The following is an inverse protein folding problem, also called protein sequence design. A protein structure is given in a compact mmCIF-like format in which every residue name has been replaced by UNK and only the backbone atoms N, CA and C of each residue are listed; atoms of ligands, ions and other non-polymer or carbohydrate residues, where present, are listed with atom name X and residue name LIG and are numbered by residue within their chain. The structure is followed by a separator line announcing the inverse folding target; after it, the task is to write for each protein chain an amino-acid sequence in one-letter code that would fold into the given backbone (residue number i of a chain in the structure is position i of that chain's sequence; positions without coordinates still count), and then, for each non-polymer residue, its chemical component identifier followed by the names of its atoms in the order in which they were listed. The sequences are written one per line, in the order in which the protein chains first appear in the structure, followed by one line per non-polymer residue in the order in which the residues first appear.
data_IF_832080730453
#
_entry.id   IF_832080730453
#
_cell.length_a   1.000
_cell.length_b   1.000
_cell.length_c   1.000
_cell.angle_alpha   90.00
_cell.angle_beta   90.00
_cell.angle_gamma   90.00
#
_symmetry.space_group_name_H-M   'P 1'
#
loop_
_entity.id
_entity.type
_entity.pdbx_description
1 polymer ?
#
# COMPACT_ATOMS: atom_id res chain seq x y z
N UNK A 1 10.77 -25.04 -20.27
CA UNK A 1 10.67 -26.43 -20.77
C UNK A 1 11.78 -27.63 -20.97
N UNK A 2 12.25 -27.24 -22.14
CA UNK A 2 13.58 -28.30 -22.50
C UNK A 2 14.14 -27.89 -21.45
N UNK A 3 15.19 -27.23 -20.85
CA UNK A 3 15.69 -27.30 -19.77
C UNK A 3 15.35 -27.73 -18.31
N UNK A 4 14.55 -27.44 -18.44
CA UNK A 4 13.86 -28.04 -16.27
C UNK A 4 13.22 -29.73 -16.97
N UNK A 5 13.14 -30.51 -18.49
CA UNK A 5 12.98 -31.59 -18.32
C UNK A 5 14.01 -32.11 -18.44
N UNK A 6 15.23 -31.62 -18.92
CA UNK A 6 16.74 -32.44 -18.62
C UNK A 6 17.23 -32.10 -17.93
N UNK A 7 17.53 -31.67 -16.79
CA UNK A 7 17.34 -31.62 -15.19
C UNK A 7 16.50 -32.53 -14.43
N UNK A 8 15.05 -32.99 -14.83
CA UNK A 8 14.40 -33.65 -14.05
C UNK A 8 14.31 -35.15 -14.05
N UNK A 9 14.21 -35.24 -15.96
CA UNK A 9 14.09 -36.66 -16.45
C UNK A 9 15.26 -38.21 -15.80
N UNK A 10 17.01 -36.97 -15.84
CA UNK A 10 18.11 -37.39 -15.14
C UNK A 10 17.84 -37.97 -13.53
N UNK A 11 17.25 -37.35 -13.10
CA UNK A 11 17.03 -37.75 -11.53
C UNK A 11 15.99 -38.53 -11.15
N UNK A 12 14.58 -38.51 -11.89
CA UNK A 12 13.81 -39.63 -12.37
C UNK A 12 14.22 -40.78 -12.59
N UNK A 13 15.33 -41.15 -13.91
CA UNK A 13 15.08 -42.32 -14.59
C UNK A 13 16.62 -42.45 -13.48
N UNK A 14 17.43 -42.17 -12.82
CA UNK A 14 18.30 -42.53 -11.89
C UNK A 14 17.72 -43.12 -10.62
N UNK A 15 16.29 -42.38 -9.65
CA UNK A 15 16.14 -43.10 -9.09
C UNK A 15 15.22 -44.40 -8.94
N UNK A 16 14.39 -44.48 -10.02
CA UNK A 16 13.38 -45.40 -10.70
C UNK A 16 14.61 -46.32 -11.01
N UNK A 17 16.11 -46.31 -12.04
CA UNK A 17 16.68 -47.45 -12.11
C UNK A 17 18.00 -47.79 -10.81
N UNK A 18 17.83 -47.12 -9.66
CA UNK A 18 18.58 -47.08 -8.47
C UNK A 18 17.43 -47.91 -7.37
N UNK A 19 15.88 -47.90 -8.17
CA UNK A 19 15.11 -48.80 -7.38
C UNK A 19 15.82 -50.21 -6.92
N UNK A 20 16.72 -50.16 -6.07
CA UNK A 20 17.12 -51.96 -5.14
C UNK A 20 16.49 -52.46 -4.25
N UNK A 21 15.22 -51.67 -3.47
CA UNK A 21 14.84 -51.95 -2.13
C UNK A 21 14.35 -53.19 -2.14
N UNK A 22 14.70 -54.26 -1.28
CA UNK A 22 14.51 -55.25 -1.28
C UNK A 22 13.14 -55.87 -0.51
N UNK A 23 12.79 -54.40 0.01
CA UNK A 23 11.58 -54.85 1.20
C UNK A 23 10.32 -53.47 0.41
N UNK A 24 9.55 -53.72 0.61
CA UNK A 24 8.50 -52.82 0.83
C UNK A 24 8.42 -51.91 1.62
N UNK A 25 8.96 -52.25 3.15
CA UNK A 25 9.31 -51.14 3.86
C UNK A 25 10.96 -50.14 3.40
N UNK A 26 11.40 -50.82 2.77
CA UNK A 26 12.70 -50.04 1.98
C UNK A 26 12.51 -49.37 0.70
N UNK A 27 11.18 -49.79 0.33
CA UNK A 27 10.34 -48.47 -0.71
C UNK A 27 10.23 -47.37 -0.06
N UNK A 28 9.04 -47.86 0.62
CA UNK A 28 8.32 -46.63 1.73
C UNK A 28 9.34 -45.81 2.41
N UNK A 29 9.99 -45.86 3.07
CA UNK A 29 11.26 -45.44 3.76
C UNK A 29 12.05 -44.91 3.08
N UNK A 30 12.32 -45.29 2.04
CA UNK A 30 13.85 -44.82 1.17
C UNK A 30 13.51 -44.32 0.10
N UNK A 31 13.11 -44.83 -0.72
CA UNK A 31 13.13 -44.99 -1.83
C UNK A 31 11.80 -43.58 -2.28
N UNK A 32 10.42 -44.20 -1.50
CA UNK A 32 9.43 -42.97 -2.06
C UNK A 32 9.41 -41.52 -1.16
N UNK A 33 10.69 -41.44 0.18
CA UNK A 33 11.11 -40.21 -0.07
C UNK A 33 12.21 -39.64 -0.75
N UNK A 34 13.06 -40.40 -1.29
CA UNK A 34 14.12 -39.74 -2.28
C UNK A 34 13.52 -39.26 -3.65
N UNK A 35 12.37 -39.68 -3.82
CA UNK A 35 11.53 -39.28 -5.00
C UNK A 35 10.74 -37.82 -4.79
N UNK A 36 10.40 -38.29 -3.91
CA UNK A 36 9.99 -37.15 -3.42
C UNK A 36 10.47 -35.73 -3.42
N UNK A 37 12.11 -36.04 -2.56
CA UNK A 37 12.92 -34.65 -2.75
C UNK A 37 13.58 -34.36 -4.00
N UNK A 38 13.50 -35.29 -4.97
CA UNK A 38 13.72 -35.17 -6.22
C UNK A 38 12.51 -34.16 -6.92
N UNK A 39 11.35 -34.37 -6.71
CA UNK A 39 10.46 -34.24 -7.34
C UNK A 39 10.53 -32.44 -7.06
N UNK A 40 10.31 -32.45 -5.47
CA UNK A 40 10.42 -31.01 -4.49
C UNK A 40 11.80 -30.20 -5.57
N UNK A 41 13.02 -30.76 -5.60
CA UNK A 41 14.30 -29.94 -6.07
C UNK A 41 14.00 -29.19 -7.18
N UNK A 42 13.04 -29.83 -8.35
CA UNK A 42 12.82 -29.75 -9.60
C UNK A 42 11.77 -28.76 -9.96
N UNK A 43 10.77 -29.03 -8.60
CA UNK A 43 9.94 -28.32 -8.39
C UNK A 43 10.20 -26.44 -7.99
N UNK A 44 11.19 -26.67 -7.15
CA UNK A 44 11.81 -25.39 -6.75
C UNK A 44 12.40 -25.15 -7.77
N UNK A 45 13.60 -25.48 -8.66
CA UNK A 45 14.09 -24.70 -9.70
C UNK A 45 13.79 -24.19 -11.24
N UNK A 46 11.98 -24.85 -11.28
CA UNK A 46 11.57 -24.31 -11.80
C UNK A 46 10.68 -23.07 -11.42
N UNK A 47 9.99 -23.04 -10.06
CA UNK A 47 9.52 -21.59 -9.37
C UNK A 47 10.52 -20.64 -9.38
N UNK A 48 11.98 -21.24 -8.83
CA UNK A 48 12.71 -19.96 -8.93
C UNK A 48 13.47 -19.83 -10.08
N UNK A 49 13.45 -19.97 -11.54
CA UNK A 49 13.46 -19.75 -12.26
C UNK A 49 12.49 -18.70 -13.06
N UNK A 50 11.25 -19.14 -12.66
CA UNK A 50 9.67 -18.29 -13.11
C UNK A 50 10.21 -17.26 -12.33
N UNK A 51 10.42 -16.74 -10.93
CA UNK A 51 10.51 -15.45 -10.06
C UNK A 51 12.18 -15.02 -10.26
N UNK A 52 12.82 -15.50 -11.09
CA UNK A 52 14.06 -14.72 -11.63
C UNK A 52 13.73 -13.91 -12.58
N UNK A 53 12.98 -14.37 -13.72
CA UNK A 53 12.27 -13.75 -15.04
C UNK A 53 11.84 -12.47 -14.33
N UNK A 54 10.82 -12.52 -13.09
CA UNK A 54 10.38 -11.38 -12.61
C UNK A 54 10.78 -10.25 -12.13
N UNK A 55 11.95 -10.76 -12.13
CA UNK A 55 13.34 -9.51 -11.15
C UNK A 55 13.29 -8.54 -12.11
N UNK A 56 13.39 -9.11 -13.74
CA UNK A 56 14.04 -7.40 -14.21
C UNK A 56 13.15 -6.64 -14.74
N UNK A 57 11.86 -6.81 -14.10
CA UNK A 57 10.59 -6.01 -13.66
C UNK A 57 10.43 -5.31 -12.29
N UNK A 58 10.72 -5.75 -11.39
CA UNK A 58 11.41 -4.85 -10.47
C UNK A 58 12.06 -3.69 -10.17
N UNK A 59 12.77 -3.31 -11.34
CA UNK A 59 13.78 -1.69 -11.96
C UNK A 59 12.81 -1.24 -12.71
N UNK A 60 11.63 -1.61 -12.82
CA UNK A 60 10.55 0.04 -13.26
C UNK A 60 9.65 0.51 -12.81
N UNK A 61 9.84 2.31 -13.23
CA UNK A 61 8.88 3.34 -12.75
C UNK A 61 7.94 3.26 -13.14
N UNK A 62 6.60 1.99 -13.95
CA UNK A 62 5.84 1.69 -14.43
C UNK A 62 5.21 0.88 -13.79
N UNK A 63 3.96 0.27 -14.81
CA UNK A 63 3.00 -0.45 -14.02
C UNK A 63 3.73 -2.11 -13.57
N UNK A 64 4.54 -2.54 -14.52
CA UNK A 64 5.41 -3.67 -14.49
C UNK A 64 5.65 -4.75 -13.98
N UNK A 65 6.16 -3.99 -12.16
CA UNK A 65 5.91 -4.72 -10.57
C UNK A 65 4.47 -5.46 -10.96
N UNK A 66 3.35 -4.46 -10.95
CA UNK A 66 1.94 -5.42 -10.95
C UNK A 66 1.79 -6.38 -11.76
N UNK A 67 2.45 -5.73 -13.52
CA UNK A 67 1.94 -7.30 -13.84
C UNK A 67 3.08 -8.81 -13.27
N UNK A 68 3.92 -8.34 -12.16
CA UNK A 68 5.06 -9.60 -11.95
C UNK A 68 4.07 -9.67 -10.23
N UNK A 69 3.42 -8.85 -9.72
CA UNK A 69 2.74 -9.68 -8.87
C UNK A 69 1.45 -10.34 -9.34
N UNK A 70 1.01 -10.04 -10.28
CA UNK A 70 -0.11 -10.21 -10.84
C UNK A 70 0.04 -12.21 -11.49
N UNK A 71 1.00 -11.74 -12.34
CA UNK A 71 1.55 -13.41 -12.26
C UNK A 71 2.37 -14.09 -10.80
N UNK A 72 3.05 -13.37 -9.87
CA UNK A 72 3.49 -14.34 -8.92
C UNK A 72 1.91 -14.95 -8.09
N UNK A 73 0.95 -13.88 -7.59
CA UNK A 73 -0.70 -14.20 -7.22
C UNK A 73 -0.56 -15.29 -7.86
N UNK A 74 -1.09 -15.50 -9.59
CA UNK A 74 -1.66 -16.70 -10.24
C UNK A 74 -1.05 -17.46 -9.60
N UNK A 75 0.18 -17.66 -10.08
CA UNK A 75 1.11 -18.81 -10.25
C UNK A 75 0.98 -19.39 -8.87
N UNK A 76 0.96 -18.87 -7.64
CA UNK A 76 0.54 -19.10 -6.04
C UNK A 76 -0.94 -19.88 -6.25
N UNK A 77 -1.74 -19.33 -6.64
CA UNK A 77 -2.90 -19.66 -6.81
C UNK A 77 -2.93 -21.07 -7.18
N UNK A 78 -2.48 -21.25 -8.27
CA UNK A 78 -2.51 -22.57 -9.43
C UNK A 78 -1.28 -23.88 -8.56
N UNK A 79 -0.63 -23.12 -8.02
CA UNK A 79 0.51 -23.94 -7.23
C UNK A 79 0.28 -24.85 -6.47
N UNK A 80 0.22 -24.11 -5.64
CA UNK A 80 -0.35 -24.35 -3.90
C UNK A 80 -1.26 -25.62 -3.42
N UNK A 81 -2.60 -25.56 -4.18
CA UNK A 81 -3.73 -26.45 -4.51
C UNK A 81 -2.79 -27.54 -4.99
N UNK A 82 -1.75 -27.68 -6.11
CA UNK A 82 -1.22 -28.93 -6.33
C UNK A 82 -0.16 -29.42 -5.58
N UNK A 83 0.62 -28.58 -4.89
CA UNK A 83 1.36 -28.87 -4.35
C UNK A 83 1.13 -29.53 -3.20
N UNK A 84 0.03 -29.65 -2.26
CA UNK A 84 -0.84 -29.88 -1.10
C UNK A 84 -1.22 -31.47 -1.70
N UNK A 85 -1.82 -31.51 -2.91
CA UNK A 85 -2.30 -32.84 -3.51
C UNK A 85 -0.82 -33.65 -3.81
N UNK A 86 0.25 -33.01 -4.14
CA UNK A 86 1.30 -34.19 -4.77
C UNK A 86 1.88 -34.09 -3.46
N UNK A 87 2.51 -33.38 -3.12
CA UNK A 87 3.64 -33.57 -1.48
C UNK A 87 2.73 -33.87 -0.50
N UNK A 88 1.63 -34.17 -0.26
CA UNK A 88 0.58 -34.04 0.85
C UNK A 88 1.36 -35.10 1.82
N UNK A 89 2.08 -35.73 1.80
CA UNK A 89 3.41 -36.66 3.12
C UNK A 89 4.18 -36.15 3.45
N UNK A 90 4.93 -34.65 2.99
CA UNK A 90 5.60 -33.66 2.90
C UNK A 90 5.74 -32.52 2.86
N UNK A 91 5.23 -31.91 4.29
CA UNK A 91 4.92 -30.83 4.07
C UNK A 91 5.56 -29.28 3.86
N UNK A 92 6.89 -29.74 4.38
CA UNK A 92 8.45 -29.05 4.48
C UNK A 92 8.47 -28.28 2.54
N UNK A 93 8.60 -29.38 1.92
CA UNK A 93 8.49 -29.37 0.69
C UNK A 93 8.05 -28.14 -0.12
N UNK A 94 6.38 -28.23 0.28
CA UNK A 94 6.02 -27.81 0.14
C UNK A 94 5.95 -26.13 0.47
N UNK A 95 6.62 -25.59 1.40
CA UNK A 95 6.82 -24.43 2.08
C UNK A 95 8.30 -23.96 1.31
N UNK A 96 8.95 -24.86 1.10
CA UNK A 96 10.55 -24.87 0.22
C UNK A 96 10.01 -24.13 -0.96
N UNK A 97 8.77 -24.64 -2.12
CA UNK A 97 8.10 -24.65 -3.27
C UNK A 97 7.83 -23.18 -3.93
N UNK A 98 7.20 -23.25 -2.12
CA UNK A 98 6.23 -21.53 -2.63
C UNK A 98 7.29 -20.52 -1.53
N UNK A 99 8.12 -20.59 -1.02
CA UNK A 99 8.88 -19.51 -0.40
C UNK A 99 9.43 -18.53 -1.36
N UNK A 100 10.07 -18.79 -3.19
CA UNK A 100 10.56 -17.70 -3.74
C UNK A 100 9.14 -16.88 -4.22
N UNK A 101 8.03 -17.76 -4.44
CA UNK A 101 6.58 -17.15 -5.05
C UNK A 101 6.53 -16.19 -4.28
N UNK A 102 6.15 -16.28 -2.84
CA UNK A 102 5.66 -15.41 -1.78
C UNK A 102 7.11 -14.36 -1.84
N UNK A 103 7.85 -14.62 -1.85
CA UNK A 103 9.03 -13.36 -1.60
C UNK A 103 8.91 -12.35 -3.05
N UNK A 104 8.40 -13.20 -3.66
CA UNK A 104 8.20 -12.34 -5.19
C UNK A 104 7.07 -11.56 -5.37
N UNK A 105 5.94 -12.18 -4.71
CA UNK A 105 4.74 -11.18 -4.16
C UNK A 105 4.85 -9.93 -3.00
N UNK A 106 5.91 -10.11 -2.29
CA UNK A 106 5.81 -9.22 -1.39
C UNK A 106 6.70 -7.82 -2.21
N UNK A 107 7.99 -8.51 -2.95
CA UNK A 107 9.41 -7.74 -3.62
C UNK A 107 8.17 -6.93 -4.94
N UNK A 108 7.46 -7.44 -5.70
CA UNK A 108 6.82 -6.61 -6.67
C UNK A 108 5.93 -5.93 -5.64
N UNK A 109 5.34 -6.09 -4.91
CA UNK A 109 4.45 -5.03 -4.11
C UNK A 109 4.95 -3.75 -3.72
N UNK A 110 6.27 -3.86 -3.06
CA UNK A 110 6.99 -2.83 -2.75
C UNK A 110 7.66 -2.55 -3.30
N UNK A 111 8.43 -2.66 -4.85
CA UNK A 111 8.49 -1.90 -6.18
C UNK A 111 8.01 -0.88 -6.00
N UNK A 112 6.14 -1.64 -6.41
CA UNK A 112 5.23 -0.66 -6.70
C UNK A 112 4.87 0.51 -6.05
N UNK A 113 4.92 0.02 -4.64
CA UNK A 113 4.22 0.61 -3.55
C UNK A 113 5.19 1.83 -3.18
N UNK A 114 6.81 1.74 -3.13
CA UNK A 114 7.46 2.24 -2.47
C UNK A 114 7.64 3.92 -3.15
N UNK A 115 7.73 4.01 -4.58
CA UNK A 115 7.92 5.40 -5.51
C UNK A 115 6.88 5.98 -4.99
N UNK A 116 5.78 5.55 -4.78
CA UNK A 116 4.42 5.76 -4.63
C UNK A 116 4.13 6.64 -3.31
N UNK A 117 4.38 6.02 -2.83
CA UNK A 117 4.77 6.78 -1.07
C UNK A 117 5.17 7.81 -1.05
N UNK A 118 6.86 7.80 -1.87
CA UNK A 118 7.36 8.54 -2.16
C UNK A 118 6.88 9.78 -2.71
N UNK A 119 6.10 9.74 -3.27
CA UNK A 119 5.54 10.80 -4.39
C UNK A 119 4.41 11.53 -3.38
N UNK A 120 3.46 10.73 -2.64
CA UNK A 120 2.84 10.82 -1.77
C UNK A 120 3.83 11.95 -0.52
N UNK A 121 4.81 11.47 -0.44
CA UNK A 121 5.40 12.55 0.74
C UNK A 121 5.50 13.88 -0.04
N UNK A 122 6.41 13.68 -0.89
CA UNK A 122 6.47 15.00 -1.75
C UNK A 122 5.47 15.25 -1.94
N UNK A 123 4.19 15.02 -2.76
CA UNK A 123 2.74 16.00 -2.49
C UNK A 123 2.38 16.46 -1.54
N UNK A 124 2.73 16.25 -0.08
CA UNK A 124 2.26 16.36 0.94
C UNK A 124 3.19 17.40 1.50
N UNK A 125 4.36 17.01 0.88
CA UNK A 125 5.31 18.35 1.60
C UNK A 125 5.84 19.77 0.29
N UNK A 126 5.29 19.72 -0.55
CA UNK A 126 5.16 20.40 -1.27
C UNK A 126 3.58 21.38 -0.97
N UNK A 127 2.92 20.60 -0.44
CA UNK A 127 2.32 21.60 -0.11
C UNK A 127 2.44 22.88 1.02
N UNK A 128 3.28 22.54 1.90
CA UNK A 128 4.08 23.32 3.10
C UNK A 128 4.80 24.27 2.28
N UNK A 129 5.18 24.42 1.19
CA UNK A 129 5.88 25.24 0.39
C UNK A 129 5.39 26.15 -0.54
N UNK A 130 4.29 26.01 -0.69
CA UNK A 130 3.20 26.77 -1.36
C UNK A 130 2.49 27.54 -0.42
N UNK A 131 2.62 26.87 0.67
CA UNK A 131 1.76 27.63 2.17
C UNK A 131 2.81 28.97 3.04
N UNK A 132 3.84 28.11 3.12
CA UNK A 132 5.26 29.29 2.85
C UNK A 132 5.32 30.35 2.37
N UNK A 133 4.56 30.13 0.87
CA UNK A 133 5.18 31.37 -0.08
C UNK A 133 4.18 32.14 0.01
N UNK A 134 2.95 31.59 0.10
CA UNK A 134 1.67 32.55 0.55
C UNK A 134 1.35 33.17 1.60
N UNK A 135 2.14 33.31 2.94
CA UNK A 135 2.52 33.30 4.28
C UNK A 135 3.25 34.52 4.62
N UNK A 136 4.01 35.03 3.48
CA UNK A 136 5.63 35.71 3.33
C UNK A 136 5.06 36.93 2.32
N UNK A 137 3.35 36.74 2.14
CA UNK A 137 3.17 37.99 1.01
C UNK A 137 2.00 38.73 1.52
N UNK A 138 1.76 38.35 3.12
CA UNK A 138 0.85 39.19 3.67
C UNK A 138 0.75 39.78 4.95
N UNK A 139 2.40 40.20 5.12
CA UNK A 139 2.79 41.39 6.25
C UNK A 139 3.17 42.74 5.81
N UNK A 140 2.36 43.73 5.14
CA UNK A 140 2.02 44.93 4.96
C UNK A 140 0.73 45.20 5.80
N UNK A 141 0.38 45.67 6.92
CA UNK A 141 -0.10 47.17 7.58
C UNK A 141 -1.47 47.13 7.03
N UNK A 142 -2.36 46.61 7.27
CA UNK A 142 -3.97 47.18 6.83
C UNK A 142 -4.88 46.37 8.07
N UNK A 143 -4.84 46.70 9.06
CA UNK A 143 -5.94 46.30 9.99
C UNK A 143 -7.46 47.42 9.51
N UNK A 144 -8.29 46.52 8.81
CA UNK A 144 -9.39 47.22 8.39
C UNK A 144 -10.20 46.75 6.79
N UNK A 145 -9.40 45.60 6.24
CA UNK A 145 -9.85 45.06 5.20
C UNK A 145 -10.95 43.76 5.36
N UNK A 146 -12.39 43.80 5.08
CA UNK A 146 -12.74 42.67 4.98
C UNK A 146 -12.95 41.92 3.71
N UNK A 147 -12.09 42.00 2.98
CA UNK A 147 -11.36 41.33 2.11
C UNK A 147 -9.82 40.72 1.82
N UNK A 148 -9.74 40.47 3.24
CA UNK A 148 -8.25 39.70 3.12
C UNK A 148 -8.73 37.97 2.37
N UNK A 149 -7.82 37.45 1.70
CA UNK A 149 -8.61 36.71 0.48
C UNK A 149 -8.22 35.10 1.03
N UNK A 150 -8.42 35.18 2.06
CA UNK A 150 -7.72 33.92 3.31
C UNK A 150 -9.66 32.89 3.25
N UNK A 151 -10.67 33.55 2.28
CA UNK A 151 -11.34 33.09 2.60
C UNK A 151 -11.78 31.27 2.31
N UNK A 152 -12.50 30.69 3.79
CA UNK A 152 -13.47 29.68 3.21
C UNK A 152 -13.21 28.50 1.16
N UNK A 153 -11.89 28.90 0.75
CA UNK A 153 -11.49 27.37 0.13
C UNK A 153 -10.81 26.38 0.89
N UNK A 154 -11.43 24.81 0.48
CA UNK A 154 -10.86 23.60 0.59
C UNK A 154 -9.54 23.99 -0.33
N UNK A 155 -8.47 23.48 0.35
CA UNK A 155 -6.76 23.34 -0.52
C UNK A 155 -7.11 22.24 -1.62
N UNK A 156 -7.07 22.51 -2.63
CA UNK A 156 -6.94 21.84 -3.97
C UNK A 156 -5.77 20.62 -4.03
N UNK A 157 -4.87 20.67 -3.18
CA UNK A 157 -3.69 19.54 -2.52
C UNK A 157 -4.93 18.10 -2.29
N UNK A 158 -5.53 18.34 -1.37
CA UNK A 158 -5.99 17.01 -0.87
C UNK A 158 -6.50 16.12 -1.73
N UNK A 159 -7.58 16.61 -2.77
CA UNK A 159 -7.93 16.48 -4.02
C UNK A 159 -6.84 15.72 -4.43
N UNK A 160 -5.75 16.02 -5.40
CA UNK A 160 -4.79 15.65 -5.94
C UNK A 160 -3.99 14.45 -4.19
N UNK A 161 -4.09 14.32 -3.76
CA UNK A 161 -4.01 12.90 -2.70
C UNK A 161 -4.80 12.29 -2.73
N UNK A 162 -6.42 12.51 -3.28
CA UNK A 162 -7.24 11.62 -2.78
C UNK A 162 -7.23 11.11 -4.23
N UNK A 163 -7.16 11.60 -5.67
CA UNK A 163 -7.13 11.26 -7.08
C UNK A 163 -5.86 10.47 -7.00
N UNK A 164 -4.64 10.58 -6.56
CA UNK A 164 -3.82 9.50 -6.70
C UNK A 164 -4.02 8.21 -5.71
N UNK A 165 -4.47 8.57 -4.51
CA UNK A 165 -5.52 7.45 -3.73
C UNK A 165 -5.94 6.06 -4.75
N UNK A 166 -6.94 7.36 -5.39
CA UNK A 166 -8.01 6.04 -5.96
C UNK A 166 -6.93 5.55 -7.43
N UNK A 167 -6.48 6.73 -8.11
CA UNK A 167 -5.93 5.81 -9.07
C UNK A 167 -5.00 4.55 -9.04
N UNK A 168 -4.13 4.54 -7.95
CA UNK A 168 -2.95 3.60 -7.36
C UNK A 168 -4.13 2.42 -7.31
N UNK A 169 -5.15 2.72 -6.37
CA UNK A 169 -6.40 1.49 -6.14
C UNK A 169 -6.93 0.83 -7.43
N UNK A 170 -6.69 1.89 -7.96
CA UNK A 170 -7.46 1.22 -9.78
C UNK A 170 -6.58 0.46 -10.05
N UNK A 171 -5.46 0.93 -10.56
CA UNK A 171 -4.12 0.10 -11.00
C UNK A 171 -4.01 -1.12 -10.37
N UNK A 172 -4.13 -1.16 -9.00
CA UNK A 172 -3.86 -2.39 -8.31
C UNK A 172 -5.01 -3.45 -8.48
N UNK A 173 -6.32 -2.67 -8.50
CA UNK A 173 -7.43 -3.66 -8.65
C UNK A 173 -7.94 -4.30 -10.08
N UNK A 174 -7.29 -3.71 -10.72
CA UNK A 174 -7.64 -3.78 -12.65
C UNK A 174 -6.03 -5.15 -12.85
N UNK A 175 -5.48 -5.65 -12.05
CA UNK A 175 -4.16 -5.72 -12.45
C UNK A 175 -4.43 -7.60 -11.38
N UNK A 176 -5.17 -7.12 -10.54
CA UNK A 176 -5.22 -8.15 -9.16
C UNK A 176 -6.46 -8.26 -8.56
N UNK A 177 -7.32 -9.13 -9.03
CA UNK A 177 -8.58 -9.49 -8.26
C UNK A 177 -8.75 -9.88 -6.87
N UNK A 178 -7.66 -9.53 -5.63
CA UNK A 178 -7.19 -9.74 -4.69
C UNK A 178 -7.17 -8.17 -3.43
N UNK A 179 -8.38 -8.33 -3.55
CA UNK A 179 -8.74 -6.48 -2.84
C UNK A 179 -7.79 -6.22 -1.53
N UNK A 180 -7.02 -7.11 -0.84
CA UNK A 180 -5.98 -7.75 0.16
C UNK A 180 -4.96 -6.37 -0.05
N UNK A 181 -4.41 -6.84 -1.33
CA UNK A 181 -3.22 -5.36 -2.02
C UNK A 181 -4.03 -4.02 -1.86
N UNK A 182 -5.17 -3.85 -2.43
CA UNK A 182 -5.53 -2.40 -2.26
C UNK A 182 -5.87 -2.11 -1.41
N UNK A 183 -6.20 -2.47 -0.29
CA UNK A 183 -6.04 -2.38 0.80
C UNK A 183 -5.44 -2.29 2.15
N UNK A 184 -4.13 -2.73 1.57
CA UNK A 184 -2.72 -2.96 1.80
C UNK A 184 -2.06 -1.61 1.42
N UNK A 185 -2.07 -1.48 0.45
CA UNK A 185 -1.46 0.16 0.19
C UNK A 185 -2.53 1.10 0.41
N UNK A 186 -3.85 1.36 0.93
CA UNK A 186 -4.63 2.65 1.70
C UNK A 186 -4.33 2.71 2.90
N UNK A 187 -3.68 1.54 3.70
CA UNK A 187 -3.36 1.71 4.85
C UNK A 187 -2.24 2.35 4.95
N UNK A 188 -1.21 2.05 4.31
CA UNK A 188 0.24 2.41 4.67
C UNK A 188 0.10 4.02 4.05
N UNK A 189 -0.61 4.20 2.71
CA UNK A 189 -0.71 5.74 2.74
C UNK A 189 -1.52 6.72 3.31
N UNK A 190 -2.53 6.10 4.03
CA UNK A 190 -3.50 6.58 4.79
C UNK A 190 -2.74 7.08 6.17
N UNK A 191 -1.79 5.85 6.62
CA UNK A 191 -0.77 6.20 7.95
C UNK A 191 0.01 7.38 7.66
N UNK A 192 0.55 7.37 6.22
CA UNK A 192 1.76 8.39 6.27
C UNK A 192 0.40 10.11 6.09
N UNK A 193 -0.65 10.02 5.38
CA UNK A 193 -1.47 11.52 5.39
C UNK A 193 -1.39 11.62 7.06
N UNK A 194 -2.27 11.06 7.78
CA UNK A 194 -2.61 10.62 8.99
C UNK A 194 -1.58 11.35 10.00
N UNK A 195 0.15 10.69 9.99
CA UNK A 195 0.81 11.07 10.85
C UNK A 195 1.36 12.28 10.43
N UNK A 196 1.28 12.91 9.25
CA UNK A 196 1.76 14.60 8.61
C UNK A 196 1.05 15.11 9.31
N UNK A 197 -0.66 14.90 8.94
CA UNK A 197 -1.86 15.69 9.51
C UNK A 197 -1.65 15.89 11.19
N UNK A 198 -1.14 15.05 12.03
CA UNK A 198 -1.09 15.34 12.93
C UNK A 198 0.01 15.93 13.74
N UNK A 199 1.10 15.38 12.88
CA UNK A 199 2.63 16.13 13.29
C UNK A 199 2.55 17.43 13.24
N UNK A 200 1.57 18.10 11.76
CA UNK A 200 1.23 19.43 11.25
C UNK A 200 0.56 20.29 12.62
N UNK A 201 -1.02 19.50 12.93
CA UNK A 201 -1.75 20.03 14.12
C UNK A 201 -0.92 20.38 15.58
N UNK A 202 -0.14 19.46 15.79
CA UNK A 202 0.75 19.82 17.00
C UNK A 202 1.84 20.81 16.74
N UNK A 203 2.39 20.90 16.14
CA UNK A 203 3.33 22.18 15.27
C UNK A 203 2.51 23.74 15.83
N UNK A 204 1.04 23.42 14.91
CA UNK A 204 0.25 24.74 14.95
C UNK A 204 -0.26 25.23 16.45
N UNK A 205 -0.33 24.45 17.06
CA UNK A 205 -1.08 24.18 17.80
C UNK A 205 0.06 24.42 19.41
N UNK A 206 1.27 24.32 19.07
CA UNK A 206 2.34 24.31 20.23
C UNK A 206 3.05 25.80 19.39
N UNK A 207 2.61 26.64 18.82
CA UNK A 207 3.03 27.88 17.91
C UNK A 207 2.46 29.00 18.47
N UNK A 208 1.29 28.36 18.68
CA UNK A 208 -0.21 29.52 19.09
C UNK A 208 0.34 29.69 20.61
N UNK A 209 1.00 29.48 21.17
CA UNK A 209 1.09 29.65 22.96
C UNK A 209 1.69 30.78 23.62
N UNK A 210 1.11 31.89 23.25
CA UNK A 210 1.20 32.64 24.06
C UNK A 210 0.79 34.49 22.92
N UNK A 211 -0.29 34.59 22.38
CA UNK A 211 -0.81 35.68 22.07
C UNK A 211 -2.62 35.40 20.96
N UNK A 212 -2.75 36.74 21.64
CA UNK A 212 -4.58 36.51 21.50
C UNK A 212 -5.31 35.64 20.15
N UNK A 213 -6.07 34.50 20.56
CA UNK A 213 -7.28 34.93 19.91
C UNK A 213 -7.49 34.40 18.37
N UNK A 214 -6.03 34.47 17.30
CA UNK A 214 -6.15 33.95 15.85
C UNK A 214 -6.07 32.53 15.25
N UNK A 215 -7.44 31.88 15.51
CA UNK A 215 -7.24 30.66 15.48
C UNK A 215 -6.73 30.82 13.63
N UNK A 216 -5.46 30.31 13.52
CA UNK A 216 -4.81 30.46 12.27
C UNK A 216 -5.48 29.44 10.91
N UNK A 217 -5.94 30.27 9.92
CA UNK A 217 -6.81 29.65 8.97
C UNK A 217 -6.08 28.19 8.46
N UNK A 218 -4.76 28.28 8.54
CA UNK A 218 -4.05 26.89 8.49
C UNK A 218 -4.38 25.79 9.75
N UNK A 219 -4.59 26.00 11.01
CA UNK A 219 -5.06 24.87 11.86
C UNK A 219 -6.67 25.04 11.54
N UNK A 220 -7.38 25.61 11.07
CA UNK A 220 -8.71 25.29 10.47
C UNK A 220 -8.55 24.65 9.61
N UNK A 221 -7.73 24.55 8.71
CA UNK A 221 -7.57 23.48 7.06
C UNK A 221 -7.21 22.52 7.60
N UNK A 222 -6.15 22.59 8.39
CA UNK A 222 -5.20 20.86 9.16
C UNK A 222 -6.31 20.10 9.62
N UNK A 223 -7.46 20.65 11.04
CA UNK A 223 -8.49 20.31 11.39
C UNK A 223 -9.61 20.11 10.60
N UNK A 224 -9.68 20.49 9.28
CA UNK A 224 -10.95 20.07 8.77
C UNK A 224 -10.52 18.58 7.76
N UNK A 225 -9.03 18.27 7.41
CA UNK A 225 -8.87 17.54 6.38
C UNK A 225 -8.72 16.21 7.70
N UNK A 226 -7.99 16.11 8.49
CA UNK A 226 -7.65 15.28 9.76
C UNK A 226 -9.31 14.81 10.25
N UNK A 227 -10.30 15.74 10.34
CA UNK A 227 -11.31 15.08 10.83
C UNK A 227 -12.26 14.20 9.24
N UNK A 228 -11.85 14.92 7.85
CA UNK A 228 -12.40 13.99 6.78
C UNK A 228 -11.74 12.76 7.04
N UNK A 229 -10.19 12.98 7.26
CA UNK A 229 -9.52 11.42 7.24
C UNK A 229 -9.99 10.69 7.96
N UNK A 230 -9.99 11.29 9.18
CA UNK A 230 -10.72 10.12 10.46
C UNK A 230 -12.21 9.56 10.09
N UNK A 231 -12.94 10.34 9.19
CA UNK A 231 -14.36 10.27 8.73
C UNK A 231 -14.51 9.05 8.23
N UNK A 232 -13.70 9.41 6.69
CA UNK A 232 -14.46 8.36 5.62
C UNK A 232 -12.93 7.55 5.39
N UNK A 233 -11.72 7.20 5.93
CA UNK A 233 -10.88 6.53 6.04
C UNK A 233 -10.96 5.63 7.41
N UNK A 234 -11.60 5.82 8.31
CA UNK A 234 -11.31 5.10 9.56
C UNK A 234 -11.57 3.60 9.37
N UNK A 235 -11.77 2.78 8.77
CA UNK A 235 -11.61 1.17 8.55
C UNK A 235 -10.32 1.01 8.36
N UNK A 236 -9.12 1.85 7.68
CA UNK A 236 -8.09 1.51 6.94
C UNK A 236 -6.73 2.21 7.95
N UNK A 237 -7.61 2.73 9.17
CA UNK A 237 -6.26 3.64 10.50
C UNK A 237 -7.03 2.99 11.61
N UNK A 238 -7.66 1.44 12.08
CA UNK A 238 -8.14 1.07 13.35
C UNK A 238 -6.93 1.81 14.41
N UNK A 239 -5.79 1.53 14.09
CA UNK A 239 -5.01 1.38 15.49
C UNK A 239 -4.31 2.89 15.96
N UNK A 240 -4.41 4.44 14.59
CA UNK A 240 -4.52 5.35 14.28
C UNK A 240 -5.32 6.46 15.21
N UNK A 241 -7.20 5.70 15.12
CA UNK A 241 -8.21 6.25 15.01
C UNK A 241 -7.92 7.21 16.19
N UNK A 242 -7.98 6.24 17.36
CA UNK A 242 -8.55 6.76 18.80
C UNK A 242 -7.24 7.68 18.97
N UNK A 243 -5.77 7.50 18.84
CA UNK A 243 -4.85 8.97 18.76
C UNK A 243 -5.27 10.20 17.87
N UNK A 244 -5.65 10.01 16.80
CA UNK A 244 -5.99 10.73 15.97
C UNK A 244 -7.63 12.15 16.55
N UNK A 245 -8.55 11.03 16.88
CA UNK A 245 -9.96 11.94 17.73
C UNK A 245 -9.30 12.67 18.81
N UNK A 246 -8.17 12.59 19.46
CA UNK A 246 -7.37 13.36 20.73
C UNK A 246 -7.37 14.45 19.60
N UNK A 247 -6.58 14.76 18.99
CA UNK A 247 -5.53 15.58 18.06
C UNK A 247 -7.00 16.44 16.98
N UNK A 248 -7.81 15.96 16.94
CA UNK A 248 -9.17 16.42 16.41
C UNK A 248 -9.59 17.75 17.39
N UNK A 249 -9.97 16.74 18.74
CA UNK A 249 -10.54 17.36 19.70
C UNK A 249 -9.21 18.61 20.21
N UNK A 250 -8.47 18.68 20.28
CA UNK A 250 -7.69 19.89 20.58
C UNK A 250 -7.86 20.86 19.70
N UNK A 251 -7.56 20.69 18.39
CA UNK A 251 -7.70 21.38 17.53
C UNK A 251 -9.17 22.22 17.12
N UNK A 252 -9.81 21.04 17.77
CA UNK A 252 -11.28 21.73 17.61
C UNK A 252 -11.42 23.31 18.65
N UNK A 253 -10.88 23.07 19.44
CA UNK A 253 -10.51 23.94 20.64
C UNK A 253 -10.02 24.95 20.40
N UNK A 254 -9.62 25.33 19.26
CA UNK A 254 -8.82 26.63 19.07
C UNK A 254 -9.74 26.99 17.47
N UNK A 255 -10.45 26.54 17.10
CA UNK A 255 -10.74 26.65 15.53
C UNK A 255 -12.60 27.12 15.97
N UNK A 256 -12.88 28.25 14.64
CA UNK A 256 -14.05 28.18 14.13
C UNK A 256 -14.82 27.45 14.07
N UNK A 257 -16.15 27.13 14.49
CA UNK A 257 -17.08 25.84 13.99
C UNK A 257 -18.02 26.34 13.34
N UNK A 258 -18.32 26.90 12.52
CA UNK A 258 -19.23 27.52 11.10
C UNK A 258 -18.11 27.90 10.33
N UNK A 259 -16.30 27.97 10.04
CA UNK A 259 -15.84 27.85 8.83
C UNK A 259 -15.73 26.23 8.56
N UNK A 260 -15.32 25.55 10.19
CA UNK A 260 -14.92 24.19 9.64
C UNK A 260 -16.32 23.32 9.16
N UNK A 261 -17.14 23.93 9.51
CA UNK A 261 -18.47 22.95 9.10
C UNK A 261 -18.37 23.71 7.30
N UNK A 262 -18.39 25.23 6.93
CA UNK A 262 -18.56 25.31 6.03
C UNK A 262 -17.34 24.57 4.68
N UNK A 263 -15.95 24.67 5.38
CA UNK A 263 -15.35 23.70 4.30
C UNK A 263 -14.91 22.04 4.59
N UNK A 264 -15.16 21.71 5.38
CA UNK A 264 -15.89 20.17 5.73
C UNK A 264 -17.19 19.76 4.88
N UNK A 265 -18.04 20.76 4.53
CA UNK A 265 -19.06 20.69 3.51
C UNK A 265 -18.43 21.07 1.89
N UNK A 266 -17.82 21.84 1.60
CA UNK A 266 -16.93 21.56 0.73
C UNK A 266 -16.31 20.55 -0.25
N UNK A 267 -15.41 20.35 0.95
CA UNK A 267 -14.50 18.81 0.75
C UNK A 267 -15.65 17.38 0.71
N UNK A 268 -16.67 17.44 1.56
CA UNK A 268 -17.64 16.20 1.63
C UNK A 268 -18.22 16.25 -0.20
N UNK A 269 -18.70 17.65 -0.78
CA UNK A 269 -19.54 17.68 -1.93
C UNK A 269 -17.78 17.57 -3.14
N UNK A 270 -17.18 17.96 -2.91
CA UNK A 270 -16.46 17.79 -3.92
C UNK A 270 -16.21 16.41 -4.13
N UNK A 271 -15.43 15.32 -3.11
CA UNK A 271 -15.34 14.35 -3.11
C UNK A 271 -16.37 13.50 -3.27
N UNK A 272 -17.98 13.44 -3.42
CA UNK A 272 -18.65 13.31 -4.00
C UNK A 272 -19.01 13.52 -5.39
N UNK A 273 -18.93 14.53 -6.28
CA UNK A 273 -18.49 14.80 -7.36
C UNK A 273 -17.60 13.51 -8.19
N UNK A 274 -16.48 13.59 -7.45
CA UNK A 274 -15.48 12.96 -8.18
C UNK A 274 -15.97 11.26 -7.89
N UNK A 275 -16.87 10.91 -6.59
CA UNK A 275 -16.77 9.62 -7.34
C UNK A 275 -18.26 9.35 -7.96
N UNK A 276 -19.30 10.55 -8.49
CA UNK A 276 -20.08 10.32 -9.46
C UNK A 276 -19.37 10.21 -11.01
N UNK A 277 -17.95 11.05 -11.08
CA UNK A 277 -17.17 11.13 -12.29
C UNK A 277 -16.51 9.64 -12.39
N UNK A 278 -16.13 9.10 -11.17
CA UNK A 278 -15.14 7.85 -11.41
C UNK A 278 -16.83 6.27 -11.53
N UNK A 279 -17.65 6.53 -11.67
CA UNK A 279 -18.79 5.54 -11.40
C UNK A 279 -19.34 5.15 -12.85
N UNK A 280 -18.77 6.15 -13.89
CA UNK A 280 -18.80 5.73 -15.20
C UNK A 280 -18.13 4.25 -15.98
#
# INVERSE_FOLDING_TARGET
LVKWWKGLHPLLVASIDTNTSPSDEGHRTVFCPALYDGVAAALTALVTGFTDSIHGMLESTTCAPLVGLANAVEVHGLLSPLLAHWLALQPQHIADIVQPVDSTKDACFQAFLAPRLDALDAALQGEEMLAANTSSIGNDDDTNNPSEPHGDESRQYLFSVLLLLVTWRHEIDRCIPVGAYGDSMLRQCLAKIASHLDGRIRTEVAADGGGDGGSTWRLTHLHVELAFVCTHFKQWMPQQAASLESTVLKAALKTKRDVVQALASQLDMQTHMYRLCLSS
#
